data_IF_287045414350
#
_entry.id   IF_287045414350
#
_cell.length_a   1.000
_cell.length_b   1.000
_cell.length_c   1.000
_cell.angle_alpha   90.00
_cell.angle_beta   90.00
_cell.angle_gamma   90.00
#
_symmetry.space_group_name_H-M   'P 1'
#
loop_
_entity.id
_entity.type
_entity.pdbx_description
1 polymer ?
#
# COMPACT_ATOMS: atom_id res chain seq x y z
N UNK A 1 11.70 -7.29 17.68
CA UNK A 1 11.89 -7.15 15.57
C UNK A 1 10.64 -7.16 14.97
N UNK A 2 9.82 -8.44 15.38
CA UNK A 2 8.42 -8.44 14.72
C UNK A 2 7.45 -7.67 14.57
N UNK A 3 7.41 -7.32 15.77
CA UNK A 3 6.66 -5.80 16.48
C UNK A 3 6.50 -4.53 15.14
N UNK A 4 8.07 -4.57 15.07
CA UNK A 4 8.95 -3.37 14.42
C UNK A 4 8.47 -3.29 12.87
N UNK A 5 8.47 -4.92 12.01
CA UNK A 5 7.95 -4.91 11.09
C UNK A 5 6.68 -4.64 10.67
N UNK A 6 5.67 -5.16 11.53
CA UNK A 6 3.87 -4.78 11.42
C UNK A 6 4.01 -3.18 11.62
N UNK A 7 4.62 -2.38 12.59
CA UNK A 7 4.50 -0.91 12.40
C UNK A 7 5.37 -0.27 11.17
N UNK A 8 6.03 -0.54 10.83
CA UNK A 8 7.00 -0.31 9.16
C UNK A 8 5.66 0.04 8.34
N UNK A 9 5.00 -1.86 8.23
CA UNK A 9 4.03 -1.81 7.28
C UNK A 9 2.44 -1.23 7.28
N UNK A 10 2.35 -0.84 8.63
CA UNK A 10 0.87 -0.05 9.30
C UNK A 10 1.47 1.67 8.82
N UNK A 11 2.68 1.91 8.99
CA UNK A 11 2.96 3.52 8.63
C UNK A 11 3.31 3.70 7.01
N UNK A 12 3.91 2.79 6.20
CA UNK A 12 3.08 2.65 4.57
C UNK A 12 1.71 2.97 4.38
N UNK A 13 0.92 1.57 4.84
CA UNK A 13 -0.51 1.52 4.26
C UNK A 13 -1.13 2.74 4.91
N UNK A 14 -0.82 3.35 5.91
CA UNK A 14 -1.44 4.77 6.07
C UNK A 14 -1.18 5.86 5.33
N UNK A 15 0.31 6.13 5.15
CA UNK A 15 0.37 6.96 4.15
C UNK A 15 -0.13 6.86 2.81
N UNK A 16 -0.26 5.78 2.41
CA UNK A 16 -0.71 5.86 1.15
C UNK A 16 -2.38 5.41 1.11
N UNK A 17 -2.58 5.61 2.09
CA UNK A 17 -4.57 5.57 2.73
C UNK A 17 -5.00 6.90 2.67
N UNK A 18 -4.06 7.50 3.14
CA UNK A 18 -4.12 9.00 3.24
C UNK A 18 -3.95 9.65 1.65
N UNK A 19 -2.53 9.34 1.56
CA UNK A 19 -2.47 9.76 0.46
C UNK A 19 -4.14 10.30 -0.83
N UNK A 20 -4.47 8.57 -0.73
CA UNK A 20 -5.52 8.35 -2.11
C UNK A 20 -6.73 9.26 -1.50
N UNK A 21 -7.28 8.77 -0.02
CA UNK A 21 -8.10 9.46 0.39
C UNK A 21 -7.94 11.35 0.26
N UNK A 22 -6.74 12.00 0.37
CA UNK A 22 -6.88 13.28 0.25
C UNK A 22 -7.09 13.87 -1.46
N UNK A 23 -6.35 12.77 -1.76
CA UNK A 23 -6.33 13.29 -3.85
C UNK A 23 -7.74 12.76 -4.15
N UNK A 24 -8.42 11.84 -4.06
CA UNK A 24 -9.89 11.47 -4.15
C UNK A 24 -10.72 12.49 -4.07
N UNK A 25 -10.31 13.16 -2.90
CA UNK A 25 -11.11 14.62 -2.74
C UNK A 25 -11.09 16.33 -3.47
N UNK A 26 -9.68 15.92 -3.87
CA UNK A 26 -9.32 16.94 -4.16
C UNK A 26 -9.26 16.78 -5.96
N UNK A 27 -9.56 15.56 -6.36
CA UNK A 27 -9.47 15.77 -8.02
C UNK A 27 -10.89 15.95 -8.30
N UNK A 28 -10.78 17.12 -9.23
CA UNK A 28 -12.01 17.37 -10.39
C UNK A 28 -12.08 16.50 -11.39
N UNK A 29 -10.91 15.79 -11.87
CA UNK A 29 -11.03 15.95 -13.33
C UNK A 29 -11.16 13.88 -13.02
N UNK A 30 -12.60 13.59 -13.82
CA UNK A 30 -13.25 12.12 -13.45
C UNK A 30 -12.10 11.21 -13.79
N UNK A 31 -11.62 11.55 -15.03
CA UNK A 31 -10.58 10.33 -15.37
C UNK A 31 -9.38 10.20 -14.52
N UNK A 32 -9.31 11.17 -14.39
CA UNK A 32 -7.86 11.17 -12.96
C UNK A 32 -7.98 10.19 -11.81
N UNK A 33 -9.52 10.99 -11.20
CA UNK A 33 -10.44 10.25 -10.09
C UNK A 33 -10.56 8.68 -10.10
N UNK A 34 -10.77 8.03 -11.41
CA UNK A 34 -10.94 6.86 -11.87
C UNK A 34 -9.99 5.95 -11.52
N UNK A 35 -8.57 6.37 -11.94
CA UNK A 35 -7.40 6.27 -12.10
C UNK A 35 -6.93 6.02 -10.27
N UNK A 36 -7.32 7.06 -9.45
CA UNK A 36 -7.20 7.16 -8.09
C UNK A 36 -7.91 5.88 -7.41
N UNK A 37 -9.46 5.88 -7.97
CA UNK A 37 -9.99 4.94 -6.97
C UNK A 37 -9.51 3.29 -7.45
N UNK A 38 -8.63 3.09 -8.39
CA UNK A 38 -8.14 1.65 -9.09
C UNK A 38 -7.17 1.59 -7.99
N UNK A 39 -6.01 2.37 -7.69
CA UNK A 39 -4.94 2.35 -6.59
C UNK A 39 -5.23 2.35 -5.64
N UNK A 40 -6.18 2.96 -4.88
CA UNK A 40 -6.77 2.87 -3.65
C UNK A 40 -7.74 1.22 -3.44
N UNK A 41 -8.37 0.93 -4.61
CA UNK A 41 -9.03 -0.09 -3.90
C UNK A 41 -7.89 -1.60 -3.94
N UNK A 42 -6.62 -0.83 -3.87
CA UNK A 42 -5.53 -2.17 -3.96
C UNK A 42 -5.12 -1.93 -2.77
N UNK A 43 -4.99 -0.48 -2.02
CA UNK A 43 -4.09 -0.69 -0.71
C UNK A 43 -4.88 -0.82 0.26
N UNK A 44 -6.65 -0.52 -0.04
CA UNK A 44 -7.34 -0.59 0.99
C UNK A 44 -7.74 -2.52 1.02
N UNK A 45 -7.55 -3.19 -0.29
CA UNK A 45 -7.75 -4.62 -0.20
C UNK A 45 -6.65 -4.79 0.44
N UNK A 46 -5.52 -4.59 0.47
CA UNK A 46 -3.90 -5.19 1.08
C UNK A 46 -4.31 -4.67 2.44
N UNK A 47 -4.78 -3.63 2.98
CA UNK A 47 -4.97 -3.22 4.50
C UNK A 47 -5.70 -4.52 5.22
N UNK A 48 -7.35 -4.52 4.32
CA UNK A 48 -8.15 -5.45 4.74
C UNK A 48 -7.94 -6.80 5.27
N UNK A 49 -6.99 -7.57 3.99
CA UNK A 49 -6.50 -8.65 4.17
C UNK A 49 -5.41 -8.82 4.99
N UNK A 50 -4.51 -7.63 5.31
CA UNK A 50 -3.37 -7.68 6.86
C UNK A 50 -4.22 -7.48 8.15
N UNK A 51 -5.34 -7.15 8.04
CA UNK A 51 -6.04 -6.78 9.69
C UNK A 51 -6.61 -8.37 10.47
N UNK A 52 -6.18 -9.40 10.02
CA UNK A 52 -5.90 -10.90 10.54
C UNK A 52 -5.05 -11.15 11.44
N UNK A 53 -4.27 -10.44 10.86
CA UNK A 53 -2.25 -10.50 11.26
C UNK A 53 -2.41 -9.67 12.69
N UNK A 54 -3.43 -9.37 13.10
CA UNK A 54 -3.43 -8.32 14.55
C UNK A 54 -4.50 -8.80 15.06
N UNK A 55 -5.07 -9.77 14.95
CA UNK A 55 -6.00 -10.29 16.35
C UNK A 55 -5.55 -10.82 17.76
N UNK A 56 -3.92 -10.80 18.14
CA UNK A 56 -3.70 -10.96 18.92
C UNK A 56 -3.67 -9.87 19.90
N UNK A 57 -3.23 -8.70 19.00
CA UNK A 57 -2.78 -7.46 19.80
C UNK A 57 -4.48 -6.38 19.86
N UNK A 58 -5.38 -7.16 19.19
CA UNK A 58 -6.81 -6.71 19.63
C UNK A 58 -7.28 -7.54 20.83
N UNK A 59 -6.65 -8.21 21.74
CA UNK A 59 -7.47 -9.28 22.66
C UNK A 59 -8.24 -8.25 23.51
N UNK A 60 -7.73 -7.15 24.21
CA UNK A 60 -8.02 -6.40 25.33
C UNK A 60 -8.94 -5.02 24.80
N UNK A 61 -8.60 -5.01 23.36
CA UNK A 61 -9.61 -3.35 22.64
C UNK A 61 -10.77 -3.72 21.73
N UNK A 62 -11.97 -3.94 22.49
CA UNK A 62 -12.59 -4.45 22.04
C UNK A 62 -13.12 -3.17 21.12
N UNK A 63 -13.16 -1.92 21.22
CA UNK A 63 -13.50 -1.06 19.98
C UNK A 63 -12.81 -1.15 18.84
N UNK A 64 -11.46 -1.38 18.93
CA UNK A 64 -10.43 -1.52 17.91
C UNK A 64 -10.94 -3.07 17.20
N UNK A 65 -11.38 -4.08 18.04
CA UNK A 65 -12.05 -5.18 17.31
C UNK A 65 -12.94 -4.57 16.50
N UNK A 66 -14.31 -4.33 17.25
CA UNK A 66 -15.31 -3.81 16.44
C UNK A 66 -15.34 -2.92 15.51
N UNK A 67 -14.24 -2.03 15.16
CA UNK A 67 -13.96 -1.37 13.87
C UNK A 67 -13.33 -2.15 13.05
N UNK A 68 -12.35 -3.27 13.57
CA UNK A 68 -11.80 -4.08 12.57
C UNK A 68 -13.01 -5.18 11.92
N UNK A 69 -14.27 -5.38 12.94
CA UNK A 69 -15.16 -6.28 12.00
C UNK A 69 -15.96 -5.19 10.93
N UNK A 70 -16.30 -4.41 11.47
CA UNK A 70 -16.94 -3.13 10.04
C UNK A 70 -16.22 -3.03 9.52
N UNK A 71 -15.00 -2.43 9.12
CA UNK A 71 -14.07 -3.00 8.16
C UNK A 71 -14.05 -4.03 7.30
N UNK A 72 -13.88 -5.00 7.88
CA UNK A 72 -13.59 -6.22 7.13
C UNK A 72 -15.18 -6.43 6.40
N UNK A 73 -16.26 -6.35 6.98
CA UNK A 73 -17.57 -6.77 6.04
C UNK A 73 -17.64 -5.48 4.84
N UNK A 74 -17.04 -4.52 4.74
CA UNK A 74 -17.34 -3.90 3.71
C UNK A 74 -15.64 -4.07 2.51
N UNK A 75 -15.32 -4.93 2.80
CA UNK A 75 -14.00 -5.68 2.17
C UNK A 75 -14.47 -6.66 1.24
N UNK A 76 -15.08 -6.59 0.82
CA UNK A 76 -16.10 -7.62 0.05
C UNK A 76 -16.29 -6.73 -1.00
N UNK A 77 -16.70 -6.37 -0.84
CA UNK A 77 -16.97 -4.86 -2.38
C UNK A 77 -15.58 -4.36 -2.93
N UNK A 78 -14.41 -3.97 -1.78
CA UNK A 78 -13.54 -3.93 -2.49
C UNK A 78 -12.46 -5.35 -2.95
N UNK A 79 -12.30 -6.09 -2.68
CA UNK A 79 -12.09 -7.33 -2.95
C UNK A 79 -12.47 -7.80 -3.89
N UNK A 80 -14.15 -7.16 -4.77
CA UNK A 80 -14.97 -8.15 -6.13
C UNK A 80 -14.44 -7.06 -7.09
N UNK A 81 -14.32 -5.05 -6.04
CA UNK A 81 -14.20 -4.71 -7.54
C UNK A 81 -12.58 -4.52 -8.05
N UNK A 82 -11.25 -4.56 -6.78
CA UNK A 82 -10.03 -4.85 -7.20
C UNK A 82 -9.97 -5.93 -8.03
N UNK A 83 -10.59 -7.25 -8.10
CA UNK A 83 -10.49 -7.96 -9.17
C UNK A 83 -11.14 -7.98 -10.51
N UNK A 84 -12.07 -7.33 -10.49
CA UNK A 84 -12.83 -6.64 -11.71
C UNK A 84 -11.84 -5.86 -12.40
N UNK A 85 -11.35 -4.78 -11.97
CA UNK A 85 -10.93 -3.75 -12.42
C UNK A 85 -9.46 -3.75 -11.66
N UNK A 86 -8.74 -3.86 -10.80
CA UNK A 86 -7.50 -3.59 -10.79
C UNK A 86 -6.14 -4.39 -11.45
N UNK A 87 -6.50 -5.50 -11.63
CA UNK A 87 -5.34 -6.34 -12.24
C UNK A 87 -5.85 -6.49 -13.73
N UNK A 88 -6.85 -6.89 -13.87
CA UNK A 88 -7.01 -7.31 -15.25
C UNK A 88 -8.33 -6.89 -16.21
N UNK A 89 -8.73 -6.54 -16.85
CA UNK A 89 -10.03 -5.44 -17.24
C UNK A 89 -10.83 -7.47 -17.77
N UNK A 90 -11.59 -7.70 -16.72
CA UNK A 90 -12.26 -9.11 -17.05
C UNK A 90 -13.68 -8.80 -17.97
N UNK A 91 -13.39 -9.97 -19.02
CA UNK A 91 -14.25 -10.06 -19.94
C UNK A 91 -15.18 -9.56 -19.90
N UNK A 92 -16.17 -10.14 -19.08
CA UNK A 92 -17.58 -10.56 -18.32
C UNK A 92 -17.87 -8.46 -18.12
N UNK A 93 -17.07 -8.01 -17.39
CA UNK A 93 -17.15 -6.94 -17.15
C UNK A 93 -16.98 -6.00 -18.14
N UNK A 94 -16.29 -6.57 -18.86
CA UNK A 94 -15.74 -5.25 -20.44
C UNK A 94 -17.41 -5.75 -21.14
N UNK A 95 -17.82 -6.60 -21.17
CA UNK A 95 -19.22 -6.81 -22.18
C UNK A 95 -20.63 -6.13 -21.86
N UNK A 96 -20.92 -6.43 -20.25
CA UNK A 96 -21.72 -5.11 -19.56
C UNK A 96 -21.64 -4.42 -19.19
N UNK A 97 -19.91 -3.62 -19.67
CA UNK A 97 -19.89 -2.41 -19.65
C UNK A 97 -20.08 -1.97 -21.22
N UNK A 98 -19.78 -2.50 -22.17
CA UNK A 98 -20.13 -2.61 -23.23
C UNK A 98 -21.87 -2.06 -23.83
N UNK A 99 -22.75 -3.19 -23.00
CA UNK A 99 -24.10 -3.14 -22.82
C UNK A 99 -24.59 -1.85 -22.06
N UNK A 100 -23.86 -1.60 -20.87
CA UNK A 100 -24.18 -0.73 -20.11
C UNK A 100 -24.46 0.95 -20.42
N UNK A 101 -23.54 1.17 -21.79
CA UNK A 101 -23.04 2.80 -22.03
C UNK A 101 -22.82 2.27 -23.73
N UNK A 102 -23.92 1.81 -24.22
CA UNK A 102 -23.66 1.96 -25.94
C UNK A 102 -22.92 2.85 -26.35
N UNK A 103 -23.10 4.43 -26.09
CA UNK A 103 -22.86 5.45 -26.59
C UNK A 103 -21.16 5.64 -26.72
N UNK A 104 -20.62 4.71 -25.88
CA UNK A 104 -19.29 4.60 -25.72
C UNK A 104 -19.05 4.17 -27.43
N UNK A 105 -19.52 3.98 -28.29
CA UNK A 105 -19.98 3.07 -29.31
C UNK A 105 -20.33 4.02 -30.45
N UNK A 106 -21.40 4.88 -30.34
CA UNK A 106 -21.49 5.94 -30.90
C UNK A 106 -20.73 6.76 -31.60
N UNK A 107 -21.74 6.81 -33.00
CA UNK A 107 -20.86 7.84 -34.10
C UNK A 107 -20.39 9.27 -33.69
N UNK A 108 -21.10 9.65 -32.75
CA UNK A 108 -20.84 11.07 -32.21
C UNK A 108 -19.48 10.71 -31.43
N UNK A 109 -19.10 9.90 -30.60
CA UNK A 109 -18.10 9.91 -29.60
C UNK A 109 -16.60 9.33 -30.71
N UNK A 110 -16.93 8.67 -31.70
CA UNK A 110 -15.69 7.99 -32.58
C UNK A 110 -14.83 9.03 -32.97
N UNK A 111 -14.78 10.49 -33.12
CA UNK A 111 -13.93 11.53 -32.99
C UNK A 111 -13.64 12.17 -31.77
N UNK A 112 -14.13 12.12 -30.95
CA UNK A 112 -13.87 12.10 -29.36
C UNK A 112 -13.84 11.12 -28.52
N UNK A 113 -12.02 11.10 -28.17
CA UNK A 113 -11.48 9.73 -28.35
C UNK A 113 -11.03 10.36 -25.90
N UNK A 114 -11.60 11.75 -25.91
CA UNK A 114 -11.52 12.02 -24.97
C UNK A 114 -12.65 11.80 -23.74
N UNK A 115 -13.65 12.13 -24.16
CA UNK A 115 -15.03 11.30 -24.14
C UNK A 115 -15.18 10.42 -23.88
N UNK A 116 -14.88 9.16 -25.07
CA UNK A 116 -14.51 7.92 -25.00
C UNK A 116 -13.99 6.91 -23.66
N UNK A 117 -12.64 7.92 -23.51
CA UNK A 117 -11.97 7.26 -22.33
C UNK A 117 -12.96 7.39 -21.19
N UNK A 118 -13.58 8.56 -21.20
CA UNK A 118 -14.16 9.06 -19.99
C UNK A 118 -15.22 8.29 -19.88
N UNK A 119 -16.20 7.74 -20.63
CA UNK A 119 -17.44 6.81 -20.76
C UNK A 119 -16.79 5.34 -20.48
N UNK A 120 -15.68 5.21 -20.91
CA UNK A 120 -15.29 3.69 -20.68
C UNK A 120 -15.23 3.69 -19.54
N UNK A 121 -14.03 4.48 -18.74
CA UNK A 121 -14.11 4.14 -17.27
C UNK A 121 -15.03 4.69 -16.33
N UNK A 122 -16.11 5.17 -16.39
CA UNK A 122 -16.96 5.47 -15.77
C UNK A 122 -18.01 4.05 -15.61
N UNK A 123 -18.01 3.42 -17.16
CA UNK A 123 -19.06 2.12 -17.56
C UNK A 123 -18.15 0.75 -16.96
N UNK A 124 -17.14 0.66 -16.79
CA UNK A 124 -16.58 -0.54 -16.07
C UNK A 124 -16.45 -0.20 -14.85
N UNK A 125 -16.59 1.41 -14.02
CA UNK A 125 -16.51 1.31 -12.54
C UNK A 125 -18.48 0.87 -12.37
N UNK A 126 -19.14 1.75 -12.95
CA UNK A 126 -20.61 1.18 -12.77
C UNK A 126 -20.94 -0.48 -12.38
N UNK A 127 -20.69 -0.77 -13.77
CA UNK A 127 -20.44 -2.34 -14.10
C UNK A 127 -19.94 -2.99 -12.78
N UNK A 128 -18.78 -2.80 -11.98
CA UNK A 128 -17.91 -3.65 -11.19
C UNK A 128 -18.45 -2.64 -9.94
N UNK A 129 -19.25 -2.23 -9.58
CA UNK A 129 -20.38 -2.02 -8.39
C UNK A 129 -21.54 -2.77 -8.62
N UNK A 130 -21.86 -2.33 -9.54
CA UNK A 130 -23.76 -2.98 -9.64
C UNK A 130 -23.21 -4.98 -9.68
N UNK A 131 -22.08 -5.32 -10.48
CA UNK A 131 -21.92 -6.74 -10.78
C UNK A 131 -21.29 -7.61 -9.45
N UNK A 132 -21.61 -6.40 -8.13
CA UNK A 132 -21.66 -7.29 -6.87
C UNK A 132 -22.93 -7.40 -6.37
N UNK A 133 -23.74 -8.66 -6.48
CA UNK A 133 -25.28 -8.81 -6.51
C UNK A 133 -25.10 -9.78 -5.32
N UNK A 134 -26.26 -9.86 -4.24
CA UNK A 134 -26.77 -11.10 -3.53
C UNK A 134 -27.41 -11.77 -4.51
N UNK A 135 -27.19 -12.75 -4.37
CA UNK A 135 -27.24 -14.41 -4.57
C UNK A 135 -29.06 -14.68 -4.35
N UNK A 136 -29.44 -14.19 -2.74
CA UNK A 136 -30.41 -14.53 -1.68
C UNK A 136 -31.66 -13.68 -2.25
N UNK A 137 -31.19 -12.05 -2.35
CA UNK A 137 -31.99 -10.99 -2.25
C UNK A 137 -32.12 -10.70 -3.48
N UNK A 138 -33.20 -11.32 -4.91
CA UNK A 138 -33.60 -10.58 -5.82
C UNK A 138 -32.91 -9.73 -6.90
N UNK A 139 -31.35 -10.40 -6.85
CA UNK A 139 -30.42 -10.09 -7.36
C UNK A 139 -30.16 -8.11 -7.07
N UNK A 140 -30.18 -7.24 -6.20
CA UNK A 140 -29.89 -6.20 -5.36
C UNK A 140 -28.37 -6.09 -5.51
N UNK A 141 -28.21 -4.92 -5.86
CA UNK A 141 -26.49 -4.53 -5.18
C UNK A 141 -25.99 -5.22 -3.73
N UNK A 142 -25.25 -5.85 -3.34
CA UNK A 142 -25.51 -6.43 -2.18
C UNK A 142 -25.17 -5.26 -1.35
N UNK A 143 -24.38 -3.85 -1.33
CA UNK A 143 -23.75 -3.27 -0.26
C UNK A 143 -24.76 -2.39 -0.48
N UNK A 144 -24.99 -1.62 -1.85
CA UNK A 144 -26.08 -0.49 -1.61
C UNK A 144 -27.70 -0.88 -1.57
N UNK A 145 -28.07 -1.97 -2.30
CA UNK A 145 -29.54 -2.07 -2.48
C UNK A 145 -29.74 -1.94 -3.85
N UNK A 146 -29.39 -0.90 -4.49
CA UNK A 146 -29.93 -0.26 -5.71
C UNK A 146 -28.84 -0.57 -6.61
N UNK A 147 -28.90 -0.25 -7.36
CA UNK A 147 -27.96 -0.26 -9.02
C UNK A 147 -27.36 1.68 -8.80
N UNK A 148 -26.37 1.40 -9.13
CA UNK A 148 -25.82 2.51 -8.85
C UNK A 148 -24.95 3.25 -10.34
N UNK A 149 -25.80 4.93 -10.77
CA UNK A 149 -25.31 5.64 -11.90
C UNK A 149 -24.52 6.76 -11.26
N UNK A 150 -23.00 6.73 -12.04
CA UNK A 150 -22.63 7.74 -11.66
C UNK A 150 -22.61 9.08 -12.18
N UNK A 151 -23.56 8.99 -12.94
CA UNK A 151 -24.27 10.06 -13.76
C UNK A 151 -25.66 10.87 -12.68
N UNK A 152 -25.83 9.72 -11.99
CA UNK A 152 -26.85 10.91 -11.10
C UNK A 152 -26.10 11.26 -10.04
N UNK A 153 -26.53 12.28 -9.58
CA UNK A 153 -25.58 12.98 -7.86
C UNK A 153 -25.72 12.26 -6.63
N UNK A 154 -27.13 11.78 -6.66
CA UNK A 154 -27.47 10.85 -5.14
C UNK A 154 -26.42 9.37 -5.61
N UNK A 155 -26.64 8.84 -6.60
CA UNK A 155 -25.91 7.21 -6.36
C UNK A 155 -24.67 7.71 -6.57
N UNK A 156 -23.71 8.40 -7.09
CA UNK A 156 -22.57 8.94 -6.91
C UNK A 156 -21.64 9.48 -5.66
N UNK A 157 -23.12 10.39 -4.72
CA UNK A 157 -22.56 10.33 -3.53
C UNK A 157 -22.43 9.57 -2.28
N UNK A 158 -23.61 8.47 -2.40
CA UNK A 158 -23.80 6.57 -1.84
C UNK A 158 -22.31 6.16 -2.23
N UNK A 159 -21.45 5.97 -3.27
CA UNK A 159 -20.29 5.20 -3.50
C UNK A 159 -19.15 5.82 -2.61
N UNK A 160 -18.95 7.15 -3.18
CA UNK A 160 -17.99 8.20 -2.96
C UNK A 160 -17.82 8.29 -1.09
N UNK A 161 -18.86 8.38 -0.42
CA UNK A 161 -19.22 8.43 0.51
C UNK A 161 -18.69 6.77 1.49
N UNK A 162 -19.22 6.23 0.90
CA UNK A 162 -18.42 4.68 1.11
C UNK A 162 -17.33 4.42 1.12
N UNK A 163 -16.55 4.78 -0.19
CA UNK A 163 -15.16 4.71 -0.35
C UNK A 163 -14.51 6.12 0.82
N UNK A 164 -15.09 6.95 0.65
CA UNK A 164 -14.17 8.13 1.96
C UNK A 164 -14.23 7.52 3.03
N UNK A 165 -15.70 7.17 3.92
CA UNK A 165 -15.85 6.25 4.98
C UNK A 165 -14.86 5.45 5.47
N UNK A 166 -14.71 4.27 4.22
CA UNK A 166 -13.81 3.48 4.29
C UNK A 166 -12.45 3.89 4.83
N UNK A 167 -11.84 4.69 3.95
CA UNK A 167 -10.90 4.99 3.75
C UNK A 167 -10.53 5.77 5.27
N UNK A 168 -11.13 6.62 5.40
CA UNK A 168 -10.94 7.45 7.58
C UNK A 168 -10.81 6.25 8.50
N UNK A 169 -11.92 5.27 8.27
CA UNK A 169 -12.12 4.17 9.15
C UNK A 169 -10.62 3.31 9.02
N UNK A 170 -10.35 3.26 7.66
CA UNK A 170 -8.85 2.32 7.85
C UNK A 170 -7.85 3.10 8.65
N UNK A 171 -7.76 4.76 7.91
CA UNK A 171 -6.68 5.19 8.72
C UNK A 171 -6.86 5.61 10.51
N UNK A 172 -7.51 5.60 11.01
CA UNK A 172 -8.00 5.91 12.15
C UNK A 172 -7.80 4.41 12.78
N UNK A 173 -8.12 3.27 12.15
CA UNK A 173 -8.10 2.19 12.64
C UNK A 173 -6.41 1.70 13.02
N UNK A 174 -5.65 2.28 11.92
CA UNK A 174 -4.14 1.79 11.41
C UNK A 174 -3.82 2.88 12.57
N UNK A 175 -4.07 3.75 12.71
CA UNK A 175 -3.46 5.01 14.30
C UNK A 175 -3.60 4.63 15.69
N UNK A 176 -4.64 3.69 15.76
CA UNK A 176 -5.17 3.70 17.50
C UNK A 176 -3.92 1.90 17.37
N UNK A 177 -3.93 1.62 16.22
CA UNK A 177 -3.67 -0.33 16.68
C UNK A 177 -1.61 -0.12 16.30
N UNK A 178 -1.00 1.24 15.37
CA UNK A 178 0.19 1.35 16.11
C UNK A 178 0.16 2.12 17.40
N UNK A 179 -0.51 2.96 18.05
CA UNK A 179 0.04 3.36 19.48
C UNK A 179 0.01 2.01 20.18
N UNK A 180 -1.18 0.99 20.19
CA UNK A 180 -1.02 -0.22 20.42
C UNK A 180 0.33 -1.06 20.83
N UNK A 181 0.42 -0.88 19.56
CA UNK A 181 1.45 -1.70 19.11
C UNK A 181 3.43 -1.37 19.73
N UNK A 182 3.04 0.02 19.71
CA UNK A 182 4.61 0.89 20.11
C UNK A 182 4.82 1.13 21.66
N UNK A 183 3.56 0.40 22.27
CA UNK A 183 4.04 -0.08 23.94
C UNK A 183 4.27 -1.40 23.67
N UNK A 184 4.93 -2.00 23.45
CA UNK A 184 5.54 -3.54 23.19
C UNK A 184 6.93 -3.08 22.69
N UNK A 185 7.74 -2.07 22.43
CA UNK A 185 8.81 -2.01 21.63
C UNK A 185 9.50 -0.35 22.29
N UNK A 186 10.52 -0.31 22.58
CA UNK A 186 11.37 0.38 22.51
C UNK A 186 11.91 1.34 21.13
N UNK A 187 11.89 2.57 20.90
CA UNK A 187 13.02 3.20 20.03
C UNK A 187 14.02 3.38 20.11
N UNK A 188 15.11 2.61 19.29
CA UNK A 188 16.75 2.90 19.49
C UNK A 188 16.94 4.22 19.88
N UNK A 189 17.90 4.60 20.62
CA UNK A 189 19.25 5.58 21.32
C UNK A 189 20.15 5.69 20.14
N UNK A 190 21.03 6.48 20.13
CA UNK A 190 21.82 6.56 19.29
C UNK A 190 22.91 5.37 19.34
N UNK A 191 22.80 4.77 20.58
CA UNK A 191 24.05 3.64 20.64
C UNK A 191 23.61 2.85 20.21
N UNK A 192 22.21 2.13 20.45
CA UNK A 192 21.65 1.02 19.62
C UNK A 192 20.98 1.30 18.28
N UNK A 193 20.94 2.53 17.92
CA UNK A 193 21.34 2.22 16.28
C UNK A 193 22.43 2.34 15.42
N UNK A 194 22.99 2.62 16.09
CA UNK A 194 24.90 2.52 15.43
C UNK A 194 24.64 1.07 15.40
N UNK A 195 24.40 0.15 16.89
CA UNK A 195 24.30 -1.45 16.52
C UNK A 195 23.80 -2.35 15.69
N UNK A 196 22.40 -1.67 15.58
CA UNK A 196 21.45 -1.85 14.50
C UNK A 196 21.56 -1.71 12.88
N UNK A 197 22.61 -0.86 12.70
CA UNK A 197 23.18 -0.60 11.52
C UNK A 197 24.20 -1.31 11.13
N UNK A 198 24.89 -1.73 11.90
CA UNK A 198 25.67 -2.68 11.95
C UNK A 198 25.17 -4.42 11.65
N UNK A 199 23.79 -4.34 12.17
CA UNK A 199 23.03 -5.98 11.82
C UNK A 199 22.54 -5.76 10.78
N UNK A 200 22.15 -4.36 10.13
CA UNK A 200 21.98 -4.03 8.75
C UNK A 200 22.71 -4.97 7.48
N UNK A 201 23.66 -4.99 7.91
CA UNK A 201 24.67 -4.79 7.04
C UNK A 201 24.69 -5.98 6.28
N UNK A 202 24.51 -7.26 7.52
CA UNK A 202 23.73 -8.88 7.30
C UNK A 202 22.82 -9.27 6.76
N UNK A 203 21.68 -8.17 6.47
CA UNK A 203 20.68 -8.26 6.12
C UNK A 203 21.03 -9.01 4.47
N UNK A 204 20.06 -10.13 4.59
CA UNK A 204 20.05 -11.58 3.61
C UNK A 204 18.55 -11.21 3.03
N UNK A 205 19.06 -10.28 1.45
CA UNK A 205 17.88 -10.64 0.53
C UNK A 205 16.92 -11.13 -0.19
N UNK A 206 17.52 -12.58 0.29
CA UNK A 206 17.32 -13.81 -0.34
C UNK A 206 15.99 -14.10 0.11
N UNK A 207 14.70 -13.74 -0.12
CA UNK A 207 13.61 -13.98 0.03
C UNK A 207 13.14 -16.18 -0.34
N UNK A 208 14.44 -16.70 -0.90
CA UNK A 208 13.94 -18.07 -0.43
C UNK A 208 14.82 -18.81 0.53
N UNK A 209 15.28 -18.00 1.13
CA UNK A 209 15.88 -18.12 2.65
C UNK A 209 15.45 -18.24 3.67
N UNK A 210 15.26 -18.73 4.58
CA UNK A 210 14.98 -18.16 6.21
C UNK A 210 15.89 -17.59 6.54
N UNK A 211 15.27 -16.24 6.78
CA UNK A 211 16.06 -14.80 7.30
C UNK A 211 16.05 -15.67 9.23
N UNK A 212 17.47 -15.10 9.69
CA UNK A 212 17.69 -14.89 10.95
C UNK A 212 18.31 -13.57 10.85
N UNK A 213 18.15 -12.87 11.57
CA UNK A 213 19.74 -11.81 11.88
C UNK A 213 20.20 -12.24 13.40
N UNK A 214 21.57 -12.11 12.88
CA UNK A 214 23.06 -12.59 13.75
C UNK A 214 22.62 -12.22 15.09
N UNK A 215 22.90 -12.25 16.00
CA UNK A 215 23.20 -11.56 17.53
C UNK A 215 24.33 -10.64 17.58
N UNK A 216 23.84 -9.80 18.61
CA UNK A 216 25.30 -9.02 18.23
C UNK A 216 26.62 -9.11 18.26
N UNK A 217 26.85 -10.33 19.30
CA UNK A 217 27.78 -10.74 19.85
C UNK A 217 28.40 -11.75 18.42
N UNK A 218 27.76 -11.78 17.93
CA UNK A 218 28.19 -12.52 16.12
C UNK A 218 28.51 -11.52 14.97
N UNK A 219 28.85 -10.47 15.11
CA UNK A 219 28.80 -9.26 14.18
C UNK A 219 30.30 -8.77 14.53
N UNK A 220 30.93 -8.71 14.09
CA UNK A 220 32.72 -8.95 13.66
C UNK A 220 33.12 -6.99 13.45
N UNK A 221 33.88 -6.71 14.17
CA UNK A 221 34.20 -5.53 13.99
C UNK A 221 34.33 -5.13 12.64
N UNK A 222 33.29 -4.20 12.03
CA UNK A 222 33.55 -3.90 10.82
C UNK A 222 33.76 -2.05 10.01
N UNK A 223 35.05 -2.13 9.87
CA UNK A 223 35.61 -0.72 9.82
C UNK A 223 34.90 0.41 9.08
N UNK A 224 33.99 -0.12 8.11
CA UNK A 224 32.84 0.55 7.03
C UNK A 224 31.72 1.01 7.93
N UNK A 225 31.19 0.16 8.70
CA UNK A 225 30.12 0.18 9.37
C UNK A 225 30.36 1.23 10.35
N UNK A 226 31.54 1.35 10.97
CA UNK A 226 31.94 2.67 12.09
C UNK A 226 32.42 3.61 11.47
N UNK A 227 32.47 3.79 10.18
CA UNK A 227 32.50 4.95 9.60
C UNK A 227 31.16 5.56 8.95
N UNK A 228 30.55 4.32 9.02
CA UNK A 228 29.00 4.93 8.29
C UNK A 228 28.41 5.49 9.87
N UNK A 229 28.91 4.99 10.82
CA UNK A 229 28.18 5.45 12.17
C UNK A 229 28.57 6.82 12.87
N UNK A 230 29.85 7.30 11.85
CA UNK A 230 30.81 8.10 12.21
C UNK A 230 30.11 9.55 11.24
N UNK A 231 29.62 9.17 10.34
CA UNK A 231 29.16 10.40 9.01
C UNK A 231 27.44 10.23 9.69
N UNK A 232 26.78 9.38 10.76
CA UNK A 232 25.63 9.40 10.96
C UNK A 232 25.44 10.76 12.24
N UNK A 233 26.42 10.22 12.57
CA UNK A 233 26.60 11.30 14.16
C UNK A 233 27.25 12.76 13.82
N UNK A 234 27.44 12.81 12.46
CA UNK A 234 27.70 14.04 12.06
C UNK A 234 26.31 15.12 12.22
N UNK A 235 26.19 16.24 12.66
CA UNK A 235 24.58 16.78 13.43
C UNK A 235 24.93 17.75 11.56
N UNK A 236 25.88 18.61 10.80
CA UNK A 236 26.35 19.50 9.92
C UNK A 236 26.34 18.66 8.85
N UNK A 237 25.16 19.03 7.87
CA UNK A 237 24.81 18.52 6.78
C UNK A 237 25.52 18.22 5.72
N UNK A 238 26.54 19.65 5.77
CA UNK A 238 27.99 19.15 4.69
C UNK A 238 29.00 18.61 5.19
N UNK A 239 29.43 18.59 6.32
CA UNK A 239 30.26 17.65 7.11
C UNK A 239 29.89 16.25 6.88
N UNK A 240 28.59 16.38 7.24
CA UNK A 240 27.85 14.88 7.17
C UNK A 240 27.93 13.91 5.33
N UNK A 241 27.62 14.56 4.62
CA UNK A 241 27.75 14.69 2.79
C UNK A 241 29.44 14.51 2.46
N UNK A 242 30.33 14.87 3.28
CA UNK A 242 31.48 15.00 3.06
C UNK A 242 31.95 13.38 3.46
N UNK A 243 31.83 13.35 4.77
CA UNK A 243 32.24 11.65 5.69
C UNK A 243 32.02 10.48 4.47
N UNK A 244 29.99 10.82 4.26
CA UNK A 244 29.73 9.90 3.38
C UNK A 244 30.47 9.58 1.81
N UNK A 245 30.58 10.60 1.17
CA UNK A 245 31.20 10.42 -0.17
C UNK A 245 32.26 9.68 -0.19
N UNK A 246 33.11 9.65 0.76
CA UNK A 246 34.56 9.28 1.30
C UNK A 246 34.30 7.67 1.90
N UNK A 247 33.38 7.59 2.69
CA UNK A 247 33.07 6.13 2.51
C UNK A 247 32.39 5.50 1.09
N UNK A 248 31.77 5.96 0.56
CA UNK A 248 31.22 5.75 -0.84
C UNK A 248 32.50 5.10 -1.51
N UNK A 249 33.46 5.91 -2.00
CA UNK A 249 34.71 6.01 -2.75
C UNK A 249 35.46 4.79 -2.24
N UNK A 250 35.30 4.48 -0.62
CA UNK A 250 36.31 3.30 0.19
C UNK A 250 35.25 2.03 -0.42
N UNK A 251 34.01 2.08 -0.78
CA UNK A 251 33.26 1.05 -0.89
C UNK A 251 33.48 0.64 -2.30
N UNK A 252 33.50 1.88 -3.50
CA UNK A 252 33.73 1.15 -4.93
C UNK A 252 34.94 0.43 -4.89
N UNK A 253 36.55 0.96 -4.55
CA UNK A 253 37.64 0.57 -4.33
C UNK A 253 37.20 -1.02 -3.88
N UNK A 254 37.02 -1.29 -2.76
CA UNK A 254 36.87 -2.77 -2.27
C UNK A 254 36.08 -3.88 -3.16
N UNK A 255 34.87 -2.89 -3.69
CA UNK A 255 34.18 -3.99 -4.87
C UNK A 255 34.87 -4.43 -6.09
N UNK A 256 35.69 -3.07 -6.25
CA UNK A 256 37.01 -3.07 -7.62
C UNK A 256 37.57 -4.23 -7.61
N UNK A 257 38.30 -4.25 -6.42
CA UNK A 257 39.52 -5.36 -6.09
C UNK A 257 38.54 -6.74 -5.65
N UNK A 258 37.94 -6.90 -4.62
CA UNK A 258 36.87 -8.33 -4.87
C UNK A 258 36.28 -8.48 -6.28
N UNK A 259 35.96 -7.77 -7.55
CA UNK A 259 35.79 -8.39 -8.85
C UNK A 259 37.17 -8.79 -9.10
N UNK A 260 38.28 -8.47 -8.83
CA UNK A 260 39.09 -8.88 -9.55
C UNK A 260 39.64 -9.94 -9.11
N UNK A 261 39.54 -10.34 -8.04
CA UNK A 261 40.06 -11.59 -7.12
C UNK A 261 39.07 -12.71 -7.48
N UNK A 262 37.90 -12.12 -7.82
CA UNK A 262 36.80 -13.52 -8.18
C UNK A 262 36.94 -13.78 -9.64
N UNK A 263 37.42 -12.81 -10.60
CA UNK A 263 38.04 -13.31 -12.22
C UNK A 263 39.19 -14.23 -11.88
N UNK A 264 40.29 -14.08 -10.94
CA UNK A 264 41.27 -14.57 -10.94
C UNK A 264 41.09 -16.13 -10.42
N UNK A 265 39.90 -16.44 -9.83
CA UNK A 265 39.72 -17.55 -9.16
C UNK A 265 38.58 -18.81 -9.76
N UNK A 266 38.55 -18.34 -10.95
CA UNK A 266 37.46 -18.44 -11.93
C UNK A 266 38.08 -18.72 -13.46
N UNK A 267 39.78 -18.65 -13.32
CA UNK A 267 40.59 -19.23 -14.20
C UNK A 267 41.49 -20.56 -13.80
#
# INVERSE_FOLDING_TARGET
>A
MEIRNKVLGLYLLKDELNYFHESLNNEFNPIKKFRLIKQNLIVLNTFIESLNKFNLYLRNNDELKDKARSIRKRGGLINHMRNKIGGHLDEDILKRAAQWSPDFFSKKNKENKTAQIFIGYKTILESSINSYIDINDNKLQKEFGIEIDLMIPSDCEIFFNYLGCLNVDSINWISNIIEVLELDFEYFDDDELINNFRIASYTDFNLKKDFKLPELEEIEDNEMADLLIEAIKETDLLKKNEKLNDLILKLEQNNEMLKKELKNKSC
#
